data_IF_404153294088
#
_entry.id   IF_404153294088
#
_cell.length_a   1.000
_cell.length_b   1.000
_cell.length_c   1.000
_cell.angle_alpha   90.00
_cell.angle_beta   90.00
_cell.angle_gamma   90.00
#
_symmetry.space_group_name_H-M   'P 1'
#
loop_
_entity.id
_entity.type
_entity.pdbx_description
1 polymer ?
#
# COMPACT_ATOMS: atom_id res chain seq x y z
N UNK A 1 -12.07 14.50 -0.82
CA UNK A 1 -11.00 15.80 0.23
C UNK A 1 -9.88 16.04 -1.04
N UNK A 2 -9.22 15.68 -1.59
CA UNK A 2 -8.08 15.45 -2.49
C UNK A 2 -9.19 16.43 -3.50
N UNK A 3 -10.15 15.62 -4.83
CA UNK A 3 -10.60 16.77 -5.95
C UNK A 3 -10.87 18.24 -5.75
N UNK A 4 -11.37 18.25 -4.00
CA UNK A 4 -12.38 19.21 -3.93
C UNK A 4 -11.05 20.38 -3.51
N UNK A 5 -9.73 20.11 -3.06
CA UNK A 5 -8.90 20.99 -1.70
C UNK A 5 -7.72 20.82 -2.80
N UNK A 6 -7.58 19.98 -3.85
CA UNK A 6 -6.07 19.54 -4.45
C UNK A 6 -5.02 19.42 -3.45
N UNK A 7 -5.59 18.93 -2.29
CA UNK A 7 -4.62 18.53 -0.96
C UNK A 7 -4.83 17.27 -0.25
N UNK A 8 -4.22 16.86 0.37
CA UNK A 8 -4.11 15.30 1.23
C UNK A 8 -2.95 15.83 2.37
N UNK A 9 -2.92 15.67 3.59
CA UNK A 9 -1.62 15.54 4.49
C UNK A 9 -0.94 14.31 4.02
N UNK A 10 0.76 14.13 4.30
CA UNK A 10 1.45 13.43 3.99
C UNK A 10 1.35 12.03 4.48
N UNK A 11 0.80 11.66 5.58
CA UNK A 11 0.16 10.28 5.53
C UNK A 11 -0.90 9.85 5.09
N UNK A 12 -1.92 10.72 5.00
CA UNK A 12 -3.00 9.61 3.67
C UNK A 12 -2.91 9.83 2.46
N UNK A 13 -1.49 10.77 2.11
CA UNK A 13 -0.58 10.51 0.85
C UNK A 13 0.11 9.34 0.72
N UNK A 14 0.84 9.02 1.52
CA UNK A 14 1.45 7.90 1.73
C UNK A 14 1.13 6.47 2.48
N UNK A 15 0.27 6.62 3.36
CA UNK A 15 -0.76 5.51 4.20
C UNK A 15 -1.82 4.85 3.60
N UNK A 16 -2.51 5.84 2.91
CA UNK A 16 -3.71 5.34 1.96
C UNK A 16 -3.11 5.66 0.73
N UNK A 17 -3.30 6.91 -0.21
CA UNK A 17 -3.60 6.55 -1.48
C UNK A 17 -2.30 5.81 -1.93
N UNK A 18 -0.49 6.41 -1.71
CA UNK A 18 0.29 5.71 -2.01
C UNK A 18 0.32 3.95 -1.43
N UNK A 19 -0.49 3.70 -0.46
CA UNK A 19 -0.11 2.33 0.27
C UNK A 19 -1.42 1.71 -0.80
N UNK A 20 -2.28 1.91 -1.24
CA UNK A 20 -3.51 1.59 -1.94
C UNK A 20 -3.31 1.09 -3.52
N UNK A 21 -2.54 2.21 -4.00
CA UNK A 21 -2.13 2.13 -5.36
C UNK A 21 -0.86 1.26 -5.61
N UNK A 22 -0.10 1.30 -4.69
CA UNK A 22 0.81 0.29 -4.67
C UNK A 22 0.43 -1.35 -4.39
N UNK A 23 -0.50 -1.45 -3.51
CA UNK A 23 -1.10 -3.10 -3.06
C UNK A 23 -2.06 -3.07 -4.61
N UNK A 24 -2.62 -2.11 -5.24
CA UNK A 24 -3.02 -3.08 -6.53
C UNK A 24 -2.08 -2.72 -7.60
N UNK A 25 -0.58 -2.74 -7.49
CA UNK A 25 0.64 -2.84 -8.38
C UNK A 25 0.41 -2.06 -9.67
N UNK A 26 -0.28 -0.54 -9.48
CA UNK A 26 -0.45 0.42 -10.33
C UNK A 26 1.36 0.95 -10.67
N UNK A 27 1.40 1.03 -12.17
CA UNK A 27 2.89 1.49 -12.67
C UNK A 27 3.25 2.54 -11.98
N UNK A 28 4.43 2.44 -11.05
CA UNK A 28 4.93 3.79 -10.21
C UNK A 28 4.70 5.39 -11.07
N UNK A 29 4.90 5.23 -12.73
CA UNK A 29 4.70 6.24 -13.27
C UNK A 29 3.96 6.74 -13.48
N UNK A 30 2.54 6.06 -13.43
CA UNK A 30 1.31 6.50 -12.99
C UNK A 30 0.54 6.90 -11.82
N UNK A 31 1.25 6.47 -10.69
CA UNK A 31 1.25 6.97 -9.46
C UNK A 31 1.66 8.51 -9.72
N UNK A 32 2.93 8.43 -10.08
CA UNK A 32 3.81 9.81 -9.54
C UNK A 32 3.00 10.95 -10.44
N UNK A 33 2.72 10.48 -12.06
CA UNK A 33 1.79 11.74 -12.36
C UNK A 33 0.39 11.66 -11.80
N UNK A 34 -0.34 10.93 -11.13
CA UNK A 34 -1.28 11.36 -10.77
C UNK A 34 -1.24 12.33 -9.26
N UNK A 35 0.20 11.74 -8.76
CA UNK A 35 0.25 12.65 -7.56
C UNK A 35 0.44 14.27 -8.17
N UNK A 36 1.32 14.29 -9.37
CA UNK A 36 1.83 15.70 -9.83
C UNK A 36 0.21 16.37 -10.32
N UNK A 37 -0.39 15.51 -11.03
CA UNK A 37 -1.44 16.25 -11.94
C UNK A 37 -2.62 17.03 -10.88
N UNK A 38 -2.90 16.10 -9.18
CA UNK A 38 -3.96 16.36 -8.07
C UNK A 38 -3.58 16.94 -7.29
N UNK A 39 -2.11 17.31 -7.22
CA UNK A 39 -1.81 18.00 -5.41
C UNK A 39 -1.37 19.74 -6.03
N UNK A 40 -1.98 20.06 -5.86
CA UNK A 40 -1.20 22.29 -5.60
C UNK A 40 0.04 22.17 -5.24
N UNK A 41 0.63 21.31 -4.41
CA UNK A 41 2.45 21.15 -3.97
C UNK A 41 2.69 20.36 -4.35
N UNK A 42 2.62 19.65 -5.48
CA UNK A 42 3.55 18.44 -5.93
C UNK A 42 4.35 19.55 -6.78
N UNK A 43 5.89 19.16 -6.45
CA UNK A 43 7.39 19.60 -6.85
C UNK A 43 7.80 18.37 -7.55
N UNK A 44 8.51 18.15 -8.07
CA UNK A 44 9.67 17.24 -8.88
C UNK A 44 10.55 16.07 -7.85
N UNK A 45 11.51 17.66 -7.30
CA UNK A 45 12.01 17.14 -6.18
C UNK A 45 11.47 16.69 -4.76
N UNK A 46 10.49 16.82 -4.16
CA UNK A 46 9.82 16.17 -3.48
C UNK A 46 8.83 14.83 -4.04
N UNK A 47 8.06 15.21 -5.12
CA UNK A 47 7.40 13.89 -5.39
C UNK A 47 8.68 12.69 -6.10
N UNK A 48 9.54 13.25 -7.05
CA UNK A 48 10.40 12.06 -6.79
C UNK A 48 10.70 10.86 -6.13
N UNK A 49 11.46 11.12 -5.01
CA UNK A 49 11.87 10.42 -3.65
C UNK A 49 10.72 9.79 -3.40
N UNK A 50 9.85 10.69 -2.88
CA UNK A 50 8.52 10.18 -2.12
C UNK A 50 7.77 9.38 -2.63
N UNK A 51 7.79 9.25 -4.06
CA UNK A 51 6.45 8.35 -4.59
C UNK A 51 7.87 6.92 -5.09
N UNK A 52 8.39 6.79 -5.72
CA UNK A 52 9.31 5.82 -6.57
C UNK A 52 9.92 5.32 -5.48
N UNK A 53 10.79 5.75 -4.59
CA UNK A 53 11.43 5.66 -3.33
C UNK A 53 10.22 5.21 -2.17
N UNK A 54 9.40 5.88 -1.03
CA UNK A 54 9.08 5.44 -0.34
C UNK A 54 7.63 5.25 -0.84
N UNK A 55 6.78 5.63 -1.80
CA UNK A 55 5.21 4.88 -1.54
C UNK A 55 5.50 3.95 -2.03
N UNK A 56 5.86 3.59 -3.74
CA UNK A 56 6.05 2.79 -4.93
C UNK A 56 7.25 1.59 -3.85
N UNK A 57 8.10 2.20 -3.82
CA UNK A 57 9.47 1.20 -3.07
C UNK A 57 10.24 0.32 -4.04
N UNK A 58 9.95 1.36 -5.44
CA UNK A 58 10.58 1.26 -6.81
C UNK A 58 11.95 1.65 -6.98
N UNK A 59 12.59 2.20 -5.87
CA UNK A 59 13.92 2.09 -6.21
C UNK A 59 15.35 0.79 -5.87
N UNK A 60 14.23 -0.19 -5.21
CA UNK A 60 14.81 -1.01 -4.58
C UNK A 60 15.34 -1.26 -3.23
N UNK A 61 15.19 -0.03 -2.16
CA UNK A 61 15.07 -0.10 -1.14
C UNK A 61 16.20 0.68 -0.51
N UNK A 62 16.48 1.73 -1.53
CA UNK A 62 17.73 2.90 -1.53
C UNK A 62 17.27 3.61 -0.17
N UNK A 63 15.88 4.47 -0.45
CA UNK A 63 15.35 5.51 0.75
C UNK A 63 14.88 5.04 1.83
N UNK A 64 14.06 3.66 1.67
CA UNK A 64 13.56 2.63 2.70
C UNK A 64 14.43 1.22 2.98
N UNK A 65 13.76 0.96 4.05
CA UNK A 65 14.21 -0.59 4.51
C UNK A 65 13.57 -1.03 4.02
N UNK A 66 11.72 -1.09 3.98
CA UNK A 66 10.70 -2.09 3.70
C UNK A 66 9.85 -1.13 3.35
N UNK A 67 8.76 -1.48 2.61
CA UNK A 67 7.43 -0.97 2.01
C UNK A 67 6.57 -0.38 3.15
N UNK A 68 6.53 0.64 2.67
CA UNK A 68 5.42 1.33 3.54
C UNK A 68 4.03 0.64 3.28
N UNK A 69 3.56 -0.50 3.58
CA UNK A 69 2.49 -0.73 3.54
C UNK A 69 1.91 -1.43 4.74
N UNK A 70 0.13 -1.19 4.94
CA UNK A 70 -0.18 -1.60 6.12
C UNK A 70 -1.58 -2.17 5.85
N UNK A 71 -2.16 -3.09 6.34
CA UNK A 71 -3.57 -3.77 6.23
C UNK A 71 -4.84 -2.94 7.00
N UNK A 72 -5.74 -2.68 7.23
CA UNK A 72 -7.02 -1.73 6.98
C UNK A 72 -7.06 -1.60 8.66
N UNK A 73 -6.34 -2.86 9.62
CA UNK A 73 -6.55 -2.32 10.73
C UNK A 73 -5.44 -0.50 11.19
N UNK A 74 -4.41 -0.50 10.82
CA UNK A 74 -3.95 0.49 10.64
C UNK A 74 -4.63 2.16 11.04
N UNK A 75 -5.05 1.43 9.54
CA UNK A 75 -5.74 2.88 9.16
C UNK A 75 -7.16 3.41 9.52
N UNK A 76 -8.06 2.08 9.89
CA UNK A 76 -9.15 2.65 11.39
C UNK A 76 -8.79 3.01 12.35
N UNK A 77 -6.86 2.74 12.96
CA UNK A 77 -6.50 3.25 14.24
C UNK A 77 -6.27 4.38 14.12
N UNK A 78 -5.60 5.18 12.90
CA UNK A 78 -5.40 6.12 12.29
C UNK A 78 -5.80 7.36 12.15
N UNK A 79 -7.10 7.20 11.77
CA UNK A 79 -8.42 7.73 10.88
C UNK A 79 -9.50 7.68 11.99
N UNK A 80 -10.36 8.48 11.08
CA UNK A 80 -11.70 8.53 11.43
C UNK A 80 -12.52 7.53 10.61
N UNK A 81 -12.18 7.12 9.97
CA UNK A 81 -12.72 5.88 8.74
C UNK A 81 -13.03 5.03 9.49
N UNK A 82 -14.80 4.53 9.60
CA UNK A 82 -15.52 3.20 10.12
C UNK A 82 -15.05 2.02 9.45
N UNK A 83 -15.11 1.00 10.04
CA UNK A 83 -15.34 -0.45 9.47
C UNK A 83 -16.17 -0.52 8.37
N UNK A 84 -15.93 -1.26 7.39
CA UNK A 84 -16.80 -1.09 6.27
C UNK A 84 -16.21 -2.48 5.32
N UNK A 85 -17.06 -2.63 4.15
CA UNK A 85 -16.52 -3.91 2.96
C UNK A 85 -15.01 -3.45 2.53
N UNK A 86 -14.76 -2.03 2.35
CA UNK A 86 -13.42 -2.03 1.99
C UNK A 86 -12.29 -2.49 2.78
N UNK A 87 -12.35 -3.04 4.06
CA UNK A 87 -12.04 -3.29 4.88
C UNK A 87 -11.27 -4.82 4.62
N UNK A 88 -12.16 -5.43 3.93
CA UNK A 88 -11.89 -6.91 3.59
C UNK A 88 -11.20 -7.12 2.03
N UNK A 89 -11.13 -5.86 1.09
CA UNK A 89 -10.66 -5.45 0.23
C UNK A 89 -9.26 -5.19 0.27
N UNK A 90 -9.02 -4.28 1.36
CA UNK A 90 -7.28 -4.15 1.72
C UNK A 90 -6.92 -5.08 2.07
N UNK A 91 -7.61 -5.43 2.91
CA UNK A 91 -6.70 -7.06 3.88
C UNK A 91 -6.54 -8.04 2.59
N UNK A 92 -7.41 -8.12 1.82
CA UNK A 92 -6.93 -9.10 0.30
C UNK A 92 -6.16 -8.81 -0.78
N UNK A 93 -5.87 -7.38 -0.89
CA UNK A 93 -4.77 -6.61 -1.23
C UNK A 93 -3.25 -6.65 -0.71
N UNK A 94 -3.47 -6.79 0.82
CA UNK A 94 -2.47 -6.73 1.40
C UNK A 94 -1.60 -7.94 2.18
N UNK A 95 -2.44 -9.06 2.25
CA UNK A 95 -2.00 -10.37 2.46
C UNK A 95 -1.83 -10.96 0.86
N UNK A 96 -2.47 -10.62 0.42
CA UNK A 96 -1.93 -11.47 -1.43
C UNK A 96 -0.85 -10.71 -1.50
N UNK A 97 -0.31 -9.51 -1.38
CA UNK A 97 1.21 -8.83 -1.48
C UNK A 97 2.13 -9.39 -0.59
N UNK A 98 1.95 -10.08 0.88
CA UNK A 98 2.81 -10.28 1.65
C UNK A 98 3.20 -12.02 0.96
N UNK A 99 1.75 -12.72 0.20
CA UNK A 99 2.02 -13.72 0.10
C UNK A 99 3.17 -13.97 -1.30
N UNK A 100 2.86 -13.33 -2.24
CA UNK A 100 3.64 -13.37 -3.53
C UNK A 100 5.33 -12.46 -3.06
N UNK A 101 5.58 -12.07 -2.22
CA UNK A 101 6.39 -11.33 -1.94
C UNK A 101 7.40 -11.92 -1.04
N UNK A 102 6.74 -13.02 -0.31
CA UNK A 102 7.53 -14.29 0.78
C UNK A 102 8.80 -13.78 1.13
N UNK A 103 9.93 -14.21 0.17
CA UNK A 103 11.53 -14.35 0.31
C UNK A 103 11.57 -12.97 0.85
N UNK A 104 11.44 -11.66 0.04
CA UNK A 104 11.50 -10.66 0.57
C UNK A 104 11.60 -10.38 1.73
N UNK A 105 10.46 -10.71 2.68
CA UNK A 105 9.53 -10.01 3.46
C UNK A 105 10.15 -11.19 4.64
N UNK A 106 10.64 -12.53 3.85
CA UNK A 106 11.40 -13.32 5.17
C UNK A 106 13.21 -12.86 5.65
N UNK A 107 13.44 -12.13 4.44
CA UNK A 107 15.18 -11.62 4.85
C UNK A 107 15.44 -10.63 5.73
N UNK A 108 13.90 -10.18 6.55
CA UNK A 108 14.12 -8.85 7.32
C UNK A 108 13.18 -8.98 8.50
N UNK A 109 13.91 -9.36 9.53
CA UNK A 109 13.42 -9.64 10.82
C UNK A 109 11.95 -9.22 11.56
N UNK A 110 11.84 -8.27 10.72
CA UNK A 110 10.96 -6.80 11.46
C UNK A 110 9.37 -7.24 10.61
N UNK A 111 9.89 -8.03 9.71
CA UNK A 111 8.85 -8.32 8.15
C UNK A 111 8.52 -9.77 8.48
N UNK A 112 9.39 -10.43 9.06
CA UNK A 112 9.17 -11.94 8.75
C UNK A 112 7.71 -12.78 9.54
N UNK A 113 7.88 -11.48 11.01
CA UNK A 113 6.59 -11.98 11.70
C UNK A 113 4.90 -11.80 10.87
N UNK A 114 5.17 -11.21 9.94
CA UNK A 114 4.01 -10.92 8.80
C UNK A 114 3.55 -11.98 7.97
N UNK A 115 4.70 -12.88 7.81
CA UNK A 115 4.48 -14.29 6.90
C UNK A 115 3.98 -15.18 8.15
N UNK A 116 4.05 -15.25 9.10
CA UNK A 116 4.12 -16.37 9.95
C UNK A 116 2.41 -16.24 10.56
N UNK A 117 1.88 -14.93 10.25
CA UNK A 117 0.34 -14.45 10.69
C UNK A 117 -0.16 -14.75 9.50
N UNK A 118 0.18 -14.43 8.32
CA UNK A 118 -0.48 -14.95 6.87
C UNK A 118 -0.55 -16.99 6.91
N UNK A 119 0.63 -17.39 7.53
CA UNK A 119 0.39 -18.83 7.41
C UNK A 119 -0.36 -19.61 8.25
N UNK A 120 -0.84 -18.75 9.43
CA UNK A 120 -1.66 -19.37 10.45
C UNK A 120 -2.98 -18.98 10.16
N UNK A 121 -3.25 -18.12 9.04
CA UNK A 121 -4.75 -18.19 8.53
C UNK A 121 -5.39 -19.59 7.73
N UNK A 122 -6.97 -19.81 7.81
CA UNK A 122 -7.28 -21.00 7.34
C UNK A 122 -7.01 -20.72 5.65
N UNK A 123 -6.98 -22.15 5.07
CA UNK A 123 -7.11 -21.86 3.60
C UNK A 123 -8.50 -21.42 2.72
N UNK A 124 -9.42 -21.15 3.32
CA UNK A 124 -10.93 -20.49 2.99
C UNK A 124 -10.34 -18.92 3.06
N UNK A 125 -9.90 -18.32 3.94
CA UNK A 125 -9.54 -17.36 3.83
C UNK A 125 -8.14 -16.64 2.89
N UNK A 126 -7.47 -17.43 2.99
CA UNK A 126 -6.12 -17.31 1.70
C UNK A 126 -6.61 -16.89 -0.01
N UNK A 127 -7.97 -18.05 -0.05
CA UNK A 127 -8.40 -18.40 -1.43
C UNK A 127 -9.01 -16.84 -1.68
N UNK A 128 -10.08 -16.88 -0.56
CA UNK A 128 -10.82 -15.44 -1.11
C UNK A 128 -9.74 -14.01 -1.24
N UNK A 129 -8.41 -14.23 -0.47
CA UNK A 129 -7.75 -12.88 -0.54
C UNK A 129 -6.92 -13.15 -1.93
N UNK A 130 -6.66 -13.53 -2.41
CA UNK A 130 -6.09 -14.25 -3.64
C UNK A 130 -7.18 -13.77 -4.86
N UNK A 131 -8.14 -14.41 -4.75
CA UNK A 131 -9.30 -14.03 -5.45
C UNK A 131 -9.20 -12.30 -5.80
N UNK A 132 -10.36 -11.92 -4.13
CA UNK A 132 -10.36 -10.65 -4.35
C UNK A 132 -9.30 -9.76 -4.84
N UNK A 133 -8.09 -10.31 -4.64
CA UNK A 133 -6.98 -9.32 -5.34
C UNK A 133 -6.97 -9.35 -7.07
N UNK A 134 -6.90 -10.85 -7.13
CA UNK A 134 -6.87 -11.15 -8.75
C UNK A 134 -7.72 -10.45 -9.54
N UNK A 135 -9.02 -10.06 -8.51
CA UNK A 135 -10.30 -9.29 -9.38
C UNK A 135 -10.28 -7.85 -9.86
N UNK A 136 -9.19 -7.13 -8.55
CA UNK A 136 -8.85 -5.59 -8.54
C UNK A 136 -7.71 -5.51 -9.51
N UNK A 137 -6.48 -6.21 -9.32
CA UNK A 137 -5.11 -6.04 -10.04
C UNK A 137 -5.54 -6.04 -11.23
N UNK A 138 -5.13 -5.12 -12.07
CA UNK A 138 -5.17 -4.71 -13.72
C UNK A 138 -3.74 -5.57 -14.45
#
# INVERSE_FOLDING_TARGET
>A
KLLKNAYLHHIERLMIMGNFLFLLKINPNHVYRWFMELHIDAYDWVMVPNVYGMSQFSDGGLMSTKPYISGSNYILKMSDYKKGEWCEIWDALYWNFINENRDFFRKNPRTSMMINMYDKKSKEVKTNYIKIAKDLQL
#
